data_IF_721846165026
#
_entry.id   IF_721846165026
#
_cell.length_a   1.000
_cell.length_b   1.000
_cell.length_c   1.000
_cell.angle_alpha   90.00
_cell.angle_beta   90.00
_cell.angle_gamma   90.00
#
_symmetry.space_group_name_H-M   'P 1'
#
loop_
_entity.id
_entity.type
_entity.pdbx_description
1 polymer ?
#
# COMPACT_ATOMS: atom_id res chain seq x y z
N UNK A 1 14.46 -15.16 -21.95
CA UNK A 1 13.60 -13.80 -21.70
C UNK A 1 13.99 -12.89 -22.14
N UNK A 2 13.51 -12.15 -22.76
CA UNK A 2 13.49 -10.62 -24.03
C UNK A 2 13.70 -9.94 -22.64
N UNK A 3 15.14 -8.93 -22.74
CA UNK A 3 15.58 -8.07 -21.39
C UNK A 3 14.13 -7.41 -21.06
N UNK A 4 13.40 -6.65 -22.13
CA UNK A 4 12.47 -6.07 -21.43
C UNK A 4 11.60 -6.86 -20.56
N UNK A 5 10.99 -8.08 -20.94
CA UNK A 5 9.90 -8.58 -19.78
C UNK A 5 10.76 -9.15 -18.54
N UNK A 6 11.98 -8.90 -18.50
CA UNK A 6 12.54 -9.09 -17.34
C UNK A 6 12.42 -8.07 -16.19
N UNK A 7 12.90 -6.75 -17.06
CA UNK A 7 12.79 -5.40 -16.76
C UNK A 7 10.80 -5.27 -15.94
N UNK A 8 10.14 -5.55 -16.63
CA UNK A 8 8.80 -4.83 -16.45
C UNK A 8 8.44 -6.14 -15.38
N UNK A 9 8.76 -7.61 -15.52
CA UNK A 9 8.07 -8.23 -14.34
C UNK A 9 9.18 -7.76 -12.78
N UNK A 10 10.36 -7.25 -13.00
CA UNK A 10 10.98 -6.98 -11.80
C UNK A 10 10.56 -5.21 -11.38
N UNK A 11 10.19 -4.61 -12.28
CA UNK A 11 9.72 -3.52 -12.29
C UNK A 11 7.92 -3.46 -11.24
N UNK A 12 7.20 -4.30 -12.04
CA UNK A 12 5.31 -4.59 -11.10
C UNK A 12 5.85 -5.30 -9.88
N UNK A 13 7.03 -6.07 -9.98
CA UNK A 13 7.20 -6.71 -8.32
C UNK A 13 7.61 -5.56 -7.57
N UNK A 14 8.59 -4.74 -7.65
CA UNK A 14 8.79 -3.76 -6.86
C UNK A 14 7.60 -2.92 -6.69
N UNK A 15 6.60 -2.67 -7.75
CA UNK A 15 5.66 -1.90 -7.43
C UNK A 15 4.44 -2.41 -6.71
N UNK A 16 4.54 -3.85 -6.27
CA UNK A 16 3.52 -4.44 -5.78
C UNK A 16 4.06 -4.46 -3.92
N UNK A 17 5.89 -4.20 -3.93
CA UNK A 17 6.52 -4.52 -3.18
C UNK A 17 6.32 -3.29 -2.22
N UNK A 18 6.47 -1.86 -2.72
CA UNK A 18 5.81 -0.43 -2.91
C UNK A 18 4.37 -0.28 -1.99
N UNK A 19 3.54 -1.14 -3.09
CA UNK A 19 2.03 -0.74 -2.25
C UNK A 19 2.01 -1.42 -1.17
N UNK A 20 2.28 -2.00 -1.06
CA UNK A 20 2.81 -3.02 0.16
C UNK A 20 3.21 -2.31 1.30
N UNK A 21 4.20 -1.98 1.41
CA UNK A 21 4.93 -0.82 2.15
C UNK A 21 4.01 0.35 2.57
N UNK A 22 3.33 0.72 1.38
CA UNK A 22 2.47 2.21 1.81
C UNK A 22 1.45 1.87 2.27
N UNK A 23 0.43 0.70 2.25
CA UNK A 23 0.00 0.32 2.80
C UNK A 23 0.15 0.15 4.58
N UNK A 24 1.56 -1.07 4.99
CA UNK A 24 1.80 -0.59 5.96
C UNK A 24 2.06 0.55 7.03
N UNK A 25 3.00 1.07 5.68
CA UNK A 25 2.84 2.63 6.62
C UNK A 25 1.76 3.37 7.19
N UNK A 26 0.80 3.38 6.37
CA UNK A 26 -0.52 3.73 6.52
C UNK A 26 -1.70 3.43 8.03
N UNK A 27 -1.10 2.41 7.83
CA UNK A 27 -1.69 1.65 9.36
C UNK A 27 -0.80 1.89 10.26
N UNK A 28 0.29 2.54 10.87
CA UNK A 28 1.08 2.66 11.86
C UNK A 28 0.37 3.54 12.26
N UNK A 29 0.62 3.39 13.75
CA UNK A 29 -0.38 4.75 14.71
C UNK A 29 0.37 5.86 14.86
N UNK A 30 0.28 6.77 14.21
CA UNK A 30 1.13 7.86 14.33
C UNK A 30 0.53 9.00 15.71
N UNK A 31 0.30 8.71 16.36
CA UNK A 31 -0.08 8.98 17.67
C UNK A 31 0.81 9.60 18.64
N UNK A 32 0.73 10.51 19.21
CA UNK A 32 1.84 11.09 19.94
C UNK A 32 2.22 10.10 21.25
N UNK A 33 0.90 9.82 21.50
CA UNK A 33 0.57 8.53 22.78
C UNK A 33 1.33 7.11 22.55
N UNK A 34 2.01 6.84 21.26
CA UNK A 34 2.68 5.41 21.04
C UNK A 34 3.87 5.85 20.98
N UNK A 35 4.66 7.13 21.00
CA UNK A 35 5.56 7.57 20.84
C UNK A 35 6.67 7.22 22.12
N UNK A 36 7.70 6.17 22.39
CA UNK A 36 8.21 6.19 23.07
C UNK A 36 9.29 7.43 24.04
N UNK A 37 9.73 7.84 23.04
CA UNK A 37 10.26 9.53 23.38
C UNK A 37 9.47 10.20 24.39
N UNK A 38 8.30 10.12 24.15
CA UNK A 38 7.11 10.81 24.93
C UNK A 38 6.44 9.99 26.21
N UNK A 39 6.78 8.70 26.64
CA UNK A 39 6.41 8.16 27.73
C UNK A 39 7.25 8.72 28.76
N UNK A 40 8.42 9.53 29.13
CA UNK A 40 8.67 10.42 30.20
C UNK A 40 8.07 11.70 30.63
N UNK A 41 7.49 12.11 29.24
CA UNK A 41 6.60 13.10 29.05
C UNK A 41 5.22 12.85 30.34
N UNK A 42 4.73 11.83 29.48
CA UNK A 42 3.24 11.09 29.98
C UNK A 42 3.29 10.86 31.81
N UNK A 43 4.26 10.22 32.22
CA UNK A 43 4.54 10.60 33.81
C UNK A 43 4.14 11.93 34.35
N UNK A 44 4.24 12.33 33.70
CA UNK A 44 3.92 14.38 34.54
C UNK A 44 2.57 14.72 34.32
N UNK A 45 2.16 14.20 32.64
CA UNK A 45 0.71 14.83 32.67
C UNK A 45 -0.15 13.57 32.90
N UNK A 46 -1.00 13.94 34.12
CA UNK A 46 -1.64 12.47 34.80
C UNK A 46 -2.86 12.33 33.89
N UNK A 47 -3.34 13.10 33.25
CA UNK A 47 -4.45 12.83 32.26
C UNK A 47 -4.43 12.90 30.85
N UNK A 48 -4.74 11.90 29.50
CA UNK A 48 -4.58 11.91 28.49
C UNK A 48 -6.05 13.42 28.16
N UNK A 49 -5.59 14.39 27.12
CA UNK A 49 -6.62 14.77 26.78
C UNK A 49 -7.54 14.41 26.04
N UNK A 50 -9.41 14.61 25.99
CA UNK A 50 -10.09 13.73 25.77
C UNK A 50 -10.02 13.66 24.14
N UNK A 51 -10.75 12.59 24.29
CA UNK A 51 -10.21 11.61 22.66
C UNK A 51 -11.11 12.37 21.84
N UNK A 52 -10.38 13.73 21.49
CA UNK A 52 -11.56 14.77 19.98
C UNK A 52 -11.67 13.62 18.62
N UNK A 53 -12.44 12.28 19.04
CA UNK A 53 -12.95 12.07 18.22
C UNK A 53 -13.05 12.70 16.17
N UNK A 54 -12.54 12.29 15.35
CA UNK A 54 -12.25 12.58 14.01
C UNK A 54 -11.60 14.30 14.03
N UNK A 55 -11.06 15.00 14.85
CA UNK A 55 -10.91 16.27 15.08
C UNK A 55 -9.09 16.63 14.95
N UNK A 56 -8.59 14.99 15.13
CA UNK A 56 -6.84 15.83 14.67
C UNK A 56 -6.41 15.48 13.35
N UNK A 57 -6.81 15.86 12.84
CA UNK A 57 -6.44 16.30 11.15
C UNK A 57 -4.43 17.22 11.09
N UNK A 58 -4.07 16.24 10.89
CA UNK A 58 -4.12 15.18 9.99
C UNK A 58 -3.88 13.75 9.54
N UNK A 59 -3.89 13.59 11.06
CA UNK A 59 -3.36 12.10 11.92
C UNK A 59 -4.65 10.90 11.49
N UNK A 60 -5.76 11.40 11.32
CA UNK A 60 -6.92 10.90 11.30
C UNK A 60 -6.81 10.35 9.63
N UNK A 61 -6.76 11.00 8.39
CA UNK A 61 -6.80 11.43 7.12
C UNK A 61 -5.67 10.52 6.41
N UNK A 62 -3.92 10.77 7.24
CA UNK A 62 -2.92 10.19 6.67
C UNK A 62 -3.15 8.85 5.66
N UNK A 63 -3.69 7.70 7.06
CA UNK A 63 -3.91 6.30 6.61
C UNK A 63 -4.51 5.98 5.18
N UNK A 64 -5.88 7.30 5.04
CA UNK A 64 -6.54 6.92 3.87
C UNK A 64 -5.78 7.57 2.48
N UNK A 65 -4.95 8.41 2.53
CA UNK A 65 -3.75 9.05 1.50
C UNK A 65 -2.52 7.90 1.16
N UNK A 66 -2.14 7.01 2.22
CA UNK A 66 -1.59 6.29 2.20
C UNK A 66 -2.00 4.72 1.37
N UNK A 67 -3.35 4.97 1.50
CA UNK A 67 -4.10 3.35 1.01
C UNK A 67 -4.63 3.60 -0.06
N UNK A 68 -4.79 5.47 -0.55
CA UNK A 68 -4.96 5.43 -1.86
C UNK A 68 -3.56 5.76 -2.94
N UNK A 69 -2.46 6.05 -2.55
CA UNK A 69 -1.60 6.04 -3.06
C UNK A 69 -1.08 4.47 -3.43
N UNK A 70 -1.30 3.74 -2.81
CA UNK A 70 -1.08 2.16 -2.39
C UNK A 70 -1.79 1.75 -3.51
N UNK A 71 -3.26 1.95 -3.93
CA UNK A 71 -4.14 1.54 -4.85
C UNK A 71 -3.09 1.84 -5.78
N UNK A 72 -3.54 3.30 -6.04
CA UNK A 72 -2.87 3.21 -7.28
C UNK A 72 -1.58 2.94 -8.07
N UNK A 73 -0.42 2.74 -7.24
CA UNK A 73 0.55 1.47 -7.13
C UNK A 73 0.31 0.43 -7.76
N UNK A 74 -0.38 -0.47 -7.23
CA UNK A 74 -1.10 -1.36 -7.25
C UNK A 74 -1.60 -1.90 -8.38
N UNK A 75 -2.62 -0.71 -9.15
CA UNK A 75 -3.16 -0.90 -10.66
C UNK A 75 -2.21 -0.98 -11.42
N UNK A 76 -1.02 0.52 -11.47
CA UNK A 76 0.17 0.20 -12.53
C UNK A 76 0.30 -0.94 -12.58
N UNK A 77 0.98 -1.74 -11.56
CA UNK A 77 1.88 -3.03 -11.69
C UNK A 77 0.61 -3.84 -12.79
N UNK A 78 -0.42 -4.01 -12.25
CA UNK A 78 -1.31 -5.06 -13.11
C UNK A 78 -1.45 -4.74 -14.39
N UNK A 79 -1.94 -3.40 -14.73
CA UNK A 79 -1.69 -2.92 -16.20
C UNK A 79 -0.59 -3.26 -16.97
N UNK A 80 0.74 -2.99 -15.93
CA UNK A 80 1.83 -3.05 -16.55
C UNK A 80 2.03 -4.30 -17.15
N UNK A 81 1.91 -5.41 -16.18
CA UNK A 81 1.91 -7.34 -16.48
C UNK A 81 0.97 -7.56 -17.52
N UNK A 82 0.06 -6.77 -17.72
CA UNK A 82 -1.38 -7.58 -18.48
C UNK A 82 -0.91 -7.16 -20.01
N UNK A 83 -0.24 -5.59 -19.64
CA UNK A 83 0.14 -5.05 -21.49
C UNK A 83 1.64 -5.66 -21.93
N UNK A 84 2.24 -5.97 -21.00
CA UNK A 84 3.30 -7.27 -21.11
C UNK A 84 2.83 -8.70 -21.40
N UNK A 85 1.96 -9.45 -20.76
CA UNK A 85 1.12 -10.78 -20.84
C UNK A 85 1.12 -10.69 -22.77
N UNK A 86 0.57 -9.90 -23.04
CA UNK A 86 -0.11 -8.96 -24.51
C UNK A 86 1.10 -9.55 -25.40
N UNK A 87 1.54 -8.90 -25.56
CA UNK A 87 3.45 -9.01 -26.16
C UNK A 87 3.81 -9.80 -26.13
N UNK A 88 4.03 -10.73 -25.34
CA UNK A 88 4.82 -11.87 -25.14
C UNK A 88 4.26 -13.53 -25.83
N UNK A 89 4.73 -14.16 -26.33
CA UNK A 89 3.91 -15.70 -26.76
C UNK A 89 4.93 -17.10 -25.87
N UNK A 90 5.69 -16.71 -25.28
CA UNK A 90 6.06 -17.59 -24.53
C UNK A 90 5.71 -17.79 -23.23
N UNK A 91 5.24 -19.12 -23.30
CA UNK A 91 4.69 -19.66 -21.89
C UNK A 91 5.01 -19.79 -21.02
N UNK A 92 6.92 -19.60 -20.85
CA UNK A 92 7.21 -19.33 -19.29
C UNK A 92 7.43 -17.95 -18.86
N UNK A 93 7.02 -16.83 -19.88
CA UNK A 93 6.75 -15.44 -19.81
C UNK A 93 5.66 -15.21 -19.44
N UNK A 94 4.70 -16.19 -20.18
CA UNK A 94 2.81 -15.97 -19.58
C UNK A 94 2.91 -16.44 -18.25
N UNK A 95 3.86 -17.52 -18.05
CA UNK A 95 3.13 -18.09 -16.49
C UNK A 95 4.19 -16.94 -15.47
N UNK A 96 5.25 -16.46 -15.37
CA UNK A 96 6.04 -15.35 -14.95
C UNK A 96 5.15 -14.20 -15.15
N UNK A 97 4.86 -13.39 -15.86
CA UNK A 97 3.99 -12.70 -16.26
C UNK A 97 2.46 -12.45 -14.93
N UNK A 98 1.50 -13.76 -15.53
CA UNK A 98 0.35 -13.99 -15.25
C UNK A 98 0.52 -14.39 -13.29
N UNK A 99 1.26 -14.53 -12.65
CA UNK A 99 1.62 -15.06 -11.39
C UNK A 99 1.87 -13.50 -10.95
N UNK A 100 2.83 -12.60 -11.42
CA UNK A 100 2.74 -11.36 -10.80
C UNK A 100 1.52 -10.38 -11.08
N UNK A 101 0.59 -11.02 -12.23
CA UNK A 101 -0.30 -9.86 -12.07
C UNK A 101 -1.25 -10.47 -11.57
N UNK A 102 -1.85 -11.92 -11.18
CA UNK A 102 -2.28 -12.33 -10.24
C UNK A 102 -2.37 -11.87 -8.59
N UNK A 103 -1.06 -11.54 -7.95
CA UNK A 103 -0.30 -10.74 -7.27
C UNK A 103 -1.04 -8.92 -7.11
N UNK A 104 -1.21 -8.69 -7.64
CA UNK A 104 -0.98 -7.16 -8.08
C UNK A 104 -2.40 -7.17 -8.08
N UNK A 105 -3.25 -7.66 -8.77
CA UNK A 105 -5.45 -7.79 -8.71
C UNK A 105 -5.18 -7.86 -7.53
N UNK A 106 -4.96 -9.15 -6.85
CA UNK A 106 -4.99 -9.65 -5.48
C UNK A 106 -5.16 -8.18 -4.55
N UNK A 107 -3.97 -7.89 -4.42
CA UNK A 107 -3.51 -6.77 -3.94
C UNK A 107 -3.97 -5.13 -3.74
N UNK A 108 -4.79 -5.11 -5.21
CA UNK A 108 -5.93 -3.88 -5.62
C UNK A 108 -6.90 -4.32 -5.05
N UNK A 109 -8.09 -5.43 -5.00
CA UNK A 109 -8.98 -5.95 -4.32
C UNK A 109 -8.92 -5.40 -3.09
N UNK A 110 -7.66 -6.45 -2.05
CA UNK A 110 -7.59 -5.77 -1.21
C UNK A 110 -7.48 -4.11 -0.79
N UNK A 111 -6.74 -3.54 -1.31
CA UNK A 111 -6.46 -2.25 -0.93
C UNK A 111 -7.79 -0.97 -1.45
N UNK A 112 -8.64 -1.73 -2.58
CA UNK A 112 -10.10 -1.28 -2.82
C UNK A 112 -10.64 -1.22 -1.55
N UNK A 113 -10.93 -2.83 -1.00
CA UNK A 113 -12.14 -3.00 -0.09
C UNK A 113 -11.31 -2.06 1.41
N UNK A 114 -10.23 -2.02 1.77
CA UNK A 114 -9.70 -1.17 2.99
C UNK A 114 -10.47 0.32 2.58
N UNK A 115 -10.37 0.69 1.29
CA UNK A 115 -10.47 2.09 0.85
C UNK A 115 -12.30 2.46 1.14
N UNK A 116 -12.99 1.35 0.44
CA UNK A 116 -14.42 1.92 0.22
C UNK A 116 -14.59 1.31 1.42
N UNK A 117 -14.06 0.96 2.62
CA UNK A 117 -14.34 0.79 3.76
C UNK A 117 -14.35 2.00 4.89
N UNK A 118 -13.34 2.63 4.90
CA UNK A 118 -13.13 3.78 5.17
C UNK A 118 -13.91 5.18 4.86
N UNK A 119 -15.64 4.78 5.71
CA UNK A 119 -16.38 5.89 5.61
C UNK A 119 -15.55 7.36 5.96
N UNK A 120 -16.27 8.49 5.60
CA UNK A 120 -15.79 9.67 5.65
C UNK A 120 -16.99 9.92 7.02
#
# INVERSE_FOLDING_TARGET
MRFEAVFVAGYALLLVGVAAGLHRLGGQDTSPWRSRMLAGHRRRTADPPPDTGSADWPHSEAGRLHTGIALVTAVAAATLSAAEMVRHHRPVEIAVLGAIALTAIAATVRLWAVFAGSRP
#
